data_IF_755414144732
#
_entry.id   IF_755414144732
#
_cell.length_a   1.000
_cell.length_b   1.000
_cell.length_c   1.000
_cell.angle_alpha   90.00
_cell.angle_beta   90.00
_cell.angle_gamma   90.00
#
_symmetry.space_group_name_H-M   'P 1'
#
loop_
_entity.id
_entity.type
_entity.pdbx_description
1 polymer ?
#
# COMPACT_ATOMS: atom_id res chain seq x y z
N UNK A 1 -3.28 3.09 -28.83
CA UNK A 1 -3.91 1.64 -27.82
C UNK A 1 -4.15 3.05 -26.45
N UNK A 2 -5.41 2.95 -25.73
CA UNK A 2 -5.15 3.42 -24.98
C UNK A 2 -4.39 3.21 -23.64
N UNK A 3 -4.00 4.11 -23.06
CA UNK A 3 -3.36 3.88 -21.64
C UNK A 3 -3.88 3.96 -20.28
N UNK A 4 -4.09 2.34 -20.47
CA UNK A 4 -5.21 2.03 -19.40
C UNK A 4 -4.27 2.14 -18.08
N UNK A 5 -4.28 2.98 -17.12
CA UNK A 5 -3.64 3.93 -16.22
C UNK A 5 -4.06 3.30 -14.59
N UNK A 6 -3.41 2.31 -13.80
CA UNK A 6 -4.00 1.96 -12.95
C UNK A 6 -3.40 1.75 -11.61
N UNK A 7 -3.75 2.78 -10.62
CA UNK A 7 -3.51 3.07 -9.90
C UNK A 7 -3.62 2.15 -7.81
N UNK A 8 -2.80 1.59 -7.86
CA UNK A 8 -2.93 0.80 -6.46
C UNK A 8 -2.52 1.40 -5.02
N UNK A 9 -3.76 1.58 -4.14
CA UNK A 9 -3.33 2.17 -2.59
C UNK A 9 -3.16 1.01 -1.53
N UNK A 10 -2.53 1.05 -1.05
CA UNK A 10 -2.42 -0.20 -0.29
C UNK A 10 -2.47 0.91 1.14
N UNK A 11 -3.43 0.25 2.53
CA UNK A 11 -3.19 0.39 3.56
C UNK A 11 -3.34 -0.59 4.77
N UNK A 12 -2.81 -0.57 6.00
CA UNK A 12 -3.04 -1.68 6.55
C UNK A 12 -2.44 -0.99 7.64
N UNK A 13 -2.76 -1.79 8.90
CA UNK A 13 -1.77 -1.27 10.24
C UNK A 13 -0.86 -1.94 10.60
N UNK A 14 -0.44 -3.32 10.38
CA UNK A 14 1.06 -4.05 9.87
C UNK A 14 1.50 -3.81 8.92
N UNK A 15 2.88 -3.12 8.89
CA UNK A 15 4.28 -2.83 8.16
C UNK A 15 4.43 -4.16 7.24
N UNK A 16 4.48 -5.29 8.19
CA UNK A 16 5.08 -6.58 7.61
C UNK A 16 4.02 -7.34 6.35
N UNK A 17 2.88 -7.13 6.85
CA UNK A 17 1.83 -8.02 5.32
C UNK A 17 1.88 -6.71 4.70
N UNK A 18 1.89 -5.50 4.61
CA UNK A 18 1.88 -4.59 3.44
C UNK A 18 2.93 -4.90 2.69
N UNK A 19 4.06 -5.09 3.29
CA UNK A 19 5.69 -5.08 2.37
C UNK A 19 5.44 -6.48 1.95
N UNK A 20 4.49 -7.82 2.08
CA UNK A 20 4.85 -8.58 1.73
C UNK A 20 3.84 -8.70 0.43
N UNK A 21 2.43 -8.10 0.51
CA UNK A 21 1.63 -7.99 -0.46
C UNK A 21 1.79 -6.89 -1.39
N UNK A 22 2.82 -6.27 -0.98
CA UNK A 22 3.17 -5.03 -2.36
C UNK A 22 4.02 -6.00 -2.73
N UNK A 23 5.07 -6.31 -2.52
CA UNK A 23 6.18 -7.28 -3.51
C UNK A 23 5.09 -8.75 -4.30
N UNK A 24 4.44 -9.12 -3.73
CA UNK A 24 3.77 -9.86 -4.68
C UNK A 24 3.05 -9.62 -5.77
N UNK A 25 2.55 -8.24 -5.94
CA UNK A 25 1.93 -7.30 -6.53
C UNK A 25 3.06 -7.36 -7.41
N UNK A 26 3.21 -6.60 -7.26
CA UNK A 26 4.82 -5.94 -8.27
C UNK A 26 6.00 -7.32 -8.58
N UNK A 27 5.85 -8.06 -8.50
CA UNK A 27 6.40 -9.18 -9.14
C UNK A 27 5.58 -10.20 -10.27
N UNK A 28 3.88 -9.77 -9.97
CA UNK A 28 3.04 -10.34 -10.53
C UNK A 28 2.60 -9.00 -11.87
N UNK A 29 2.87 -7.84 -11.87
CA UNK A 29 2.63 -7.11 -12.53
C UNK A 29 3.98 -6.84 -13.15
N UNK A 30 5.39 -7.33 -12.55
CA UNK A 30 6.22 -7.30 -13.76
C UNK A 30 5.90 -8.78 -14.51
N UNK A 31 5.78 -9.62 -14.30
CA UNK A 31 5.63 -10.79 -15.10
C UNK A 31 4.83 -10.68 -16.22
N UNK A 32 3.30 -10.08 -15.44
CA UNK A 32 2.78 -9.56 -17.27
C UNK A 32 2.81 -9.02 -17.82
N UNK A 33 4.03 -8.24 -17.77
CA UNK A 33 4.19 -6.89 -18.93
C UNK A 33 4.61 -5.59 -18.82
N UNK A 34 3.10 -5.52 -17.41
CA UNK A 34 3.08 -4.15 -17.02
C UNK A 34 4.28 -3.16 -16.45
N UNK A 35 4.22 -2.31 -16.76
CA UNK A 35 4.86 -0.96 -16.78
C UNK A 35 4.89 -0.59 -15.06
N UNK A 36 5.64 -0.68 -14.24
CA UNK A 36 5.47 -0.82 -13.14
C UNK A 36 5.98 0.33 -12.61
N UNK A 37 5.50 1.43 -11.59
CA UNK A 37 6.09 2.54 -10.90
C UNK A 37 6.23 2.18 -9.31
N UNK A 38 7.30 1.91 -8.81
CA UNK A 38 8.15 0.95 -7.97
C UNK A 38 6.85 1.60 -6.06
N UNK A 39 7.19 1.16 -5.48
CA UNK A 39 5.94 1.47 -4.48
C UNK A 39 6.54 2.46 -3.90
N UNK A 40 5.73 3.74 -3.78
CA UNK A 40 6.20 5.07 -3.23
C UNK A 40 5.15 4.97 -1.86
N UNK A 41 6.12 5.08 -0.31
CA UNK A 41 5.85 4.77 0.89
C UNK A 41 5.24 6.47 1.15
N UNK A 42 4.04 6.32 1.69
CA UNK A 42 3.33 7.59 1.99
C UNK A 42 3.45 7.72 3.29
N UNK A 43 3.63 8.87 4.19
CA UNK A 43 3.94 8.79 5.08
C UNK A 43 2.42 8.01 6.47
N UNK A 44 2.55 7.93 7.25
CA UNK A 44 2.13 6.91 7.97
C UNK A 44 0.84 7.84 9.08
N UNK A 45 -0.55 7.54 8.43
CA UNK A 45 -1.14 8.62 9.52
C UNK A 45 -1.70 7.86 11.03
N UNK A 46 -1.31 8.67 11.79
CA UNK A 46 -1.41 8.39 13.36
C UNK A 46 -2.16 9.20 13.59
N UNK A 47 -3.46 8.20 13.83
CA UNK A 47 -4.46 8.95 15.06
C UNK A 47 -4.50 8.83 16.55
N UNK A 48 -4.72 9.64 16.84
CA UNK A 48 -3.97 9.39 18.45
C UNK A 48 -5.11 9.39 19.39
N UNK A 49 -6.42 8.66 20.08
CA UNK A 49 -7.54 8.87 20.64
C UNK A 49 -6.98 8.90 22.56
N UNK A 50 -7.63 10.57 22.77
CA UNK A 50 -7.82 10.01 24.34
C UNK A 50 -9.08 9.65 24.96
N UNK A 51 -8.81 8.28 25.70
CA UNK A 51 -10.07 8.33 26.18
C UNK A 51 -9.74 8.82 28.03
N UNK A 52 -11.07 9.09 28.63
CA UNK A 52 -10.96 8.88 30.07
C UNK A 52 -11.21 7.76 30.34
N UNK A 53 -9.64 7.19 31.15
CA UNK A 53 -10.13 6.05 31.44
C UNK A 53 -10.74 5.60 32.85
N UNK A 54 -11.44 6.75 33.29
CA UNK A 54 -12.17 6.68 34.78
C UNK A 54 -13.04 8.04 34.89
N UNK A 55 -14.34 8.28 35.38
CA UNK A 55 -14.25 9.74 35.97
C UNK A 55 -13.18 9.91 36.74
#
# INVERSE_FOLDING_TARGET
MENQNIRIRLKAFDHRILDQSTNEIVNTAKRSGANVRGPNPLPTNMRRFTVLRGP
#
